data_IF_232184974800
#
_entry.id   IF_232184974800
#
_cell.length_a   1.000
_cell.length_b   1.000
_cell.length_c   1.000
_cell.angle_alpha   90.00
_cell.angle_beta   90.00
_cell.angle_gamma   90.00
#
_symmetry.space_group_name_H-M   'P 1'
#
loop_
_entity.id
_entity.type
_entity.pdbx_description
1 polymer ?
#
# COMPACT_ATOMS: atom_id res chain seq x y z
N UNK A 1 -3.29 17.98 57.78
CA UNK A 1 -2.11 17.18 57.29
C UNK A 1 -1.92 16.83 56.33
N UNK A 2 -1.85 17.85 55.48
CA UNK A 2 -1.86 17.90 54.06
C UNK A 2 -0.58 18.68 53.29
N UNK A 3 0.38 17.98 53.27
CA UNK A 3 1.69 17.98 52.76
C UNK A 3 1.66 18.04 51.26
N UNK A 4 2.05 19.62 50.71
CA UNK A 4 2.21 19.60 49.06
C UNK A 4 2.73 18.05 48.69
N UNK A 5 3.63 17.28 49.25
CA UNK A 5 4.12 16.06 48.54
C UNK A 5 3.02 14.93 48.93
N UNK A 6 2.39 14.96 49.50
CA UNK A 6 0.84 13.86 49.39
C UNK A 6 -0.25 14.04 48.34
N UNK A 7 -0.44 15.63 47.46
CA UNK A 7 -0.87 16.09 46.86
C UNK A 7 -0.45 15.54 45.58
N UNK A 8 0.97 15.69 44.89
CA UNK A 8 2.04 15.32 44.36
C UNK A 8 1.72 13.73 43.52
N UNK A 9 2.16 13.47 45.36
CA UNK A 9 1.63 11.79 45.02
C UNK A 9 0.23 11.19 44.74
N UNK A 10 -0.47 12.00 45.10
CA UNK A 10 -2.40 11.27 44.65
C UNK A 10 -2.32 11.64 42.91
N UNK A 11 -2.20 12.56 42.63
CA UNK A 11 -1.71 13.49 41.37
C UNK A 11 -1.26 12.27 40.45
N UNK A 12 0.22 11.37 40.94
CA UNK A 12 1.22 10.80 40.27
C UNK A 12 0.23 9.54 40.35
N UNK A 13 -0.32 9.45 41.50
CA UNK A 13 -0.70 7.83 41.39
C UNK A 13 -2.13 7.76 40.18
N UNK A 14 -3.08 8.59 40.33
CA UNK A 14 -3.90 8.78 39.05
C UNK A 14 -3.50 8.74 38.01
N UNK A 15 -2.43 9.97 37.56
CA UNK A 15 -1.89 10.08 36.17
C UNK A 15 -1.44 8.36 35.66
N UNK A 16 -1.05 8.13 36.53
CA UNK A 16 0.19 6.55 36.48
C UNK A 16 -1.32 5.59 36.16
N UNK A 17 -2.54 5.33 37.05
CA UNK A 17 -3.37 4.43 36.86
C UNK A 17 -4.40 4.53 35.15
N UNK A 18 -4.63 5.96 35.39
CA UNK A 18 -5.38 6.20 33.66
C UNK A 18 -4.37 5.87 32.68
N UNK A 19 -2.64 6.52 32.93
CA UNK A 19 -1.97 5.71 31.86
C UNK A 19 -2.18 4.28 30.95
N UNK A 20 -1.76 3.42 32.59
CA UNK A 20 -2.23 2.13 32.45
C UNK A 20 -3.15 1.77 31.97
N UNK A 21 -4.66 1.91 32.64
CA UNK A 21 -5.89 1.40 31.90
C UNK A 21 -6.05 1.50 30.10
N UNK A 22 -5.40 3.43 29.75
CA UNK A 22 -5.57 3.47 28.31
C UNK A 22 -4.70 2.57 27.98
N UNK A 23 -2.79 2.36 28.46
CA UNK A 23 -2.03 1.37 27.29
C UNK A 23 -2.95 0.04 27.44
N UNK A 24 -3.60 -0.59 28.42
CA UNK A 24 -3.90 -2.01 28.58
C UNK A 24 -5.06 -2.08 27.52
N UNK A 25 -6.06 -1.21 27.61
CA UNK A 25 -7.25 -0.84 26.61
C UNK A 25 -6.29 -0.82 24.90
N UNK A 26 -5.06 -0.14 24.73
CA UNK A 26 -4.47 -0.38 23.47
C UNK A 26 -3.74 -1.55 23.16
N UNK A 27 -3.08 -2.34 24.51
CA UNK A 27 -2.64 -3.64 24.10
C UNK A 27 -3.47 -4.62 24.13
N UNK A 28 -5.29 -4.77 24.32
CA UNK A 28 -6.06 -5.53 23.95
C UNK A 28 -6.58 -5.22 22.64
N UNK A 29 -6.53 -4.03 22.22
CA UNK A 29 -7.39 -3.29 21.06
C UNK A 29 -6.25 -4.47 19.65
N UNK A 30 -4.93 -4.61 19.77
CA UNK A 30 -3.66 -5.70 19.33
C UNK A 30 -4.13 -6.60 19.32
N UNK A 31 -4.64 -7.56 20.10
CA UNK A 31 -5.45 -8.77 20.17
C UNK A 31 -6.38 -9.25 19.57
N UNK A 32 -7.55 -8.05 19.59
CA UNK A 32 -8.89 -7.91 18.87
C UNK A 32 -8.66 -7.61 17.26
N UNK A 33 -7.56 -7.25 17.01
CA UNK A 33 -7.73 -6.79 15.25
C UNK A 33 -6.23 -7.72 15.29
N UNK A 34 -5.95 -9.01 14.81
CA UNK A 34 -4.49 -9.54 14.16
C UNK A 34 -4.17 -8.93 12.72
N UNK A 35 -3.21 -8.37 12.79
CA UNK A 35 -2.93 -7.77 10.71
C UNK A 35 -1.77 -9.16 10.81
N UNK A 36 -2.38 -9.67 10.01
CA UNK A 36 -1.84 -10.77 9.45
C UNK A 36 -2.20 -10.48 7.93
N UNK A 37 -1.48 -9.81 6.68
CA UNK A 37 -1.68 -9.74 5.89
C UNK A 37 -0.99 -11.11 4.92
N UNK A 38 -1.07 -11.65 3.75
CA UNK A 38 -1.03 -12.24 2.92
C UNK A 38 -0.75 -11.91 1.48
N UNK A 39 0.52 -11.98 0.80
CA UNK A 39 0.86 -11.57 -0.30
C UNK A 39 1.44 -12.51 -1.33
N UNK A 40 1.40 -13.10 -2.31
CA UNK A 40 2.40 -13.75 -2.90
C UNK A 40 2.26 -13.22 -4.53
N UNK A 41 3.46 -13.27 -4.89
CA UNK A 41 3.06 -12.67 -6.47
C UNK A 41 4.38 -13.98 -6.97
N UNK A 42 3.84 -13.86 -8.45
CA UNK A 42 4.49 -14.61 -9.48
C UNK A 42 5.46 -14.20 -10.68
N UNK A 43 6.33 -14.45 -11.13
CA UNK A 43 6.89 -14.17 -12.19
C UNK A 43 6.46 -14.83 -13.51
N UNK A 44 5.72 -14.02 -14.26
CA UNK A 44 5.09 -14.57 -15.36
C UNK A 44 6.21 -14.84 -16.36
N UNK A 45 6.76 -13.29 -16.71
CA UNK A 45 7.54 -12.93 -17.91
C UNK A 45 8.40 -12.01 -17.93
N UNK A 46 9.21 -11.65 -18.41
CA UNK A 46 10.45 -10.66 -17.91
C UNK A 46 11.00 -10.32 -19.80
N UNK A 47 10.88 -9.61 -19.83
CA UNK A 47 11.46 -8.84 -21.70
C UNK A 47 12.15 -7.78 -21.66
N UNK A 48 13.27 -7.95 -21.94
CA UNK A 48 14.17 -6.90 -21.85
C UNK A 48 14.68 -6.28 -22.99
N UNK A 49 14.18 -4.99 -23.56
CA UNK A 49 14.06 -4.35 -24.81
C UNK A 49 14.66 -3.12 -24.31
N UNK A 50 15.74 -3.55 -25.88
CA UNK A 50 16.72 -2.09 -26.02
C UNK A 50 16.05 -0.55 -26.76
N UNK A 51 15.71 0.11 -26.38
CA UNK A 51 15.33 1.44 -26.85
C UNK A 51 15.84 2.76 -26.47
N UNK A 52 15.21 4.02 -27.25
CA UNK A 52 15.66 5.41 -26.83
C UNK A 52 14.96 5.43 -25.50
N UNK A 53 15.24 6.33 -24.56
CA UNK A 53 14.51 6.28 -23.31
C UNK A 53 13.83 7.90 -23.41
N UNK A 54 14.11 8.84 -24.48
CA UNK A 54 13.27 10.11 -25.11
C UNK A 54 13.88 10.14 -26.43
N UNK A 55 13.24 10.60 -27.55
CA UNK A 55 12.42 10.64 -28.86
C UNK A 55 14.04 11.22 -29.08
N UNK A 56 14.89 12.62 -28.36
CA UNK A 56 16.32 13.31 -28.71
C UNK A 56 17.22 12.71 -28.13
N UNK A 57 17.35 11.50 -27.17
CA UNK A 57 17.91 10.83 -26.62
C UNK A 57 18.78 9.96 -27.87
N UNK A 58 20.05 9.83 -28.03
CA UNK A 58 20.98 9.40 -29.40
C UNK A 58 21.25 7.51 -28.32
N UNK A 59 21.29 7.89 -26.85
CA UNK A 59 21.72 6.54 -26.39
C UNK A 59 20.82 5.94 -26.45
N UNK A 60 21.17 4.52 -26.18
CA UNK A 60 19.95 3.18 -26.40
C UNK A 60 20.63 2.54 -24.85
N UNK A 61 19.10 2.40 -24.06
CA UNK A 61 18.84 1.82 -22.95
C UNK A 61 17.93 0.41 -22.99
N UNK A 62 18.47 -0.42 -22.23
CA UNK A 62 17.62 -1.13 -21.92
C UNK A 62 16.76 -1.52 -20.74
N UNK A 63 15.37 -1.78 -21.23
CA UNK A 63 14.43 -1.59 -20.36
C UNK A 63 13.83 -3.25 -20.05
N UNK A 64 13.32 -3.13 -19.08
CA UNK A 64 12.63 -4.55 -18.33
C UNK A 64 11.48 -4.14 -18.58
N UNK A 65 10.54 -5.08 -19.08
CA UNK A 65 9.18 -5.06 -19.10
C UNK A 65 9.36 -6.68 -17.96
N UNK A 66 8.58 -6.16 -16.89
CA UNK A 66 8.33 -7.54 -16.28
C UNK A 66 6.88 -7.69 -15.82
N UNK A 67 6.08 -9.23 -16.36
CA UNK A 67 4.88 -9.02 -15.99
C UNK A 67 4.90 -10.21 -14.72
N UNK A 68 3.98 -9.88 -14.24
CA UNK A 68 3.97 -10.34 -13.00
C UNK A 68 2.13 -10.97 -12.49
N UNK A 69 2.25 -12.09 -11.75
CA UNK A 69 0.62 -12.89 -10.92
C UNK A 69 0.93 -11.94 -9.45
N UNK A 70 -0.03 -11.00 -9.34
CA UNK A 70 -0.25 -10.78 -7.81
C UNK A 70 -1.46 -11.51 -7.08
N UNK A 71 -1.42 -12.51 -6.30
CA UNK A 71 -2.34 -13.13 -5.27
C UNK A 71 -2.05 -12.10 -3.74
N UNK A 72 -2.89 -11.25 -3.59
CA UNK A 72 -2.99 -10.55 -2.30
C UNK A 72 -3.77 -10.53 -1.50
N UNK A 73 -4.28 -10.91 -0.16
CA UNK A 73 -4.99 -10.44 1.08
C UNK A 73 -4.52 -9.27 1.67
N UNK A 74 -5.14 -7.65 1.66
CA UNK A 74 -4.46 -7.43 2.73
C UNK A 74 -5.93 -6.78 3.25
N UNK A 75 -7.15 -7.54 3.61
CA UNK A 75 -7.85 -7.12 4.41
C UNK A 75 -7.73 -7.19 5.63
N UNK A 76 -7.14 -7.71 6.25
CA UNK A 76 -6.75 -7.51 7.68
C UNK A 76 -6.39 -5.95 7.97
N UNK A 77 -5.94 -5.77 6.98
CA UNK A 77 -5.34 -3.95 7.24
C UNK A 77 -6.04 -2.84 7.29
N UNK A 78 -7.12 -3.47 6.65
CA UNK A 78 -8.52 -2.41 6.95
C UNK A 78 -9.09 -2.20 8.20
N UNK A 79 -8.59 -1.46 9.29
CA UNK A 79 -9.41 -1.04 10.53
C UNK A 79 -9.91 -0.02 10.39
N UNK A 80 -10.15 0.47 11.89
CA UNK A 80 -11.35 1.90 12.01
C UNK A 80 -10.24 2.91 11.72
N UNK A 81 -9.22 2.78 12.07
CA UNK A 81 -8.15 4.00 11.55
C UNK A 81 -7.77 4.12 10.16
N UNK A 82 -7.56 2.90 9.58
CA UNK A 82 -6.87 3.29 8.12
C UNK A 82 -8.09 4.03 7.15
N UNK A 83 -7.07 4.98 6.44
CA UNK A 83 -7.81 5.49 5.57
C UNK A 83 -7.42 5.13 4.20
N UNK A 84 -6.22 4.55 3.88
CA UNK A 84 -5.40 4.32 2.27
C UNK A 84 -4.77 3.55 2.77
N UNK A 85 -4.92 2.34 1.91
CA UNK A 85 -3.36 1.36 1.58
C UNK A 85 -2.68 1.81 0.49
N UNK A 86 -1.31 1.42 0.81
CA UNK A 86 -0.42 2.14 -0.76
C UNK A 86 0.38 0.71 -0.71
N UNK A 87 -0.53 -0.15 -1.98
CA UNK A 87 0.33 -1.31 -2.25
C UNK A 87 1.62 -1.35 -3.59
N UNK A 88 2.32 -1.63 -3.43
CA UNK A 88 3.71 -1.26 -4.74
C UNK A 88 4.51 -3.19 -5.12
N UNK A 89 4.93 -3.15 -5.81
CA UNK A 89 5.90 -4.55 -6.40
C UNK A 89 7.27 -3.72 -6.87
N UNK A 90 7.92 -3.85 -5.82
CA UNK A 90 9.93 -3.69 -6.10
C UNK A 90 9.74 -5.14 -6.81
N UNK A 91 10.75 -4.23 -8.23
CA UNK A 91 11.87 -5.12 -8.47
C UNK A 91 13.16 -5.29 -7.89
N UNK A 92 13.93 -5.98 -7.07
CA UNK A 92 15.11 -6.37 -6.45
C UNK A 92 16.05 -6.93 -7.03
N UNK A 93 17.31 -6.27 -7.33
CA UNK A 93 18.52 -7.17 -7.70
C UNK A 93 19.88 -6.60 -7.40
N UNK A 94 20.87 -7.57 -7.65
CA UNK A 94 21.91 -7.75 -6.66
C UNK A 94 22.90 -6.33 -7.51
N UNK A 95 23.78 -5.94 -6.65
CA UNK A 95 24.67 -4.88 -6.34
C UNK A 95 25.88 -5.54 -7.82
N UNK A 96 26.39 -4.49 -8.66
CA UNK A 96 27.66 -5.48 -9.05
C UNK A 96 28.78 -5.51 -8.14
N UNK A 97 29.17 -4.44 -7.22
CA UNK A 97 29.90 -4.79 -6.17
C UNK A 97 29.25 -4.88 -4.96
N UNK A 98 30.00 -6.06 -4.39
CA UNK A 98 29.52 -6.81 -3.24
C UNK A 98 29.44 -6.14 -1.82
N UNK A 99 30.07 -4.39 -2.03
CA UNK A 99 30.00 -3.68 -0.84
C UNK A 99 28.94 -3.27 -0.96
N UNK A 100 28.00 -3.02 -2.04
CA UNK A 100 27.02 -2.01 -2.49
C UNK A 100 25.40 -2.70 -1.84
N UNK A 101 24.24 -2.32 -1.66
CA UNK A 101 23.20 -3.00 -1.21
C UNK A 101 22.33 -2.70 -2.52
N UNK A 102 21.69 -4.19 -3.02
CA UNK A 102 20.69 -4.13 -3.85
C UNK A 102 19.94 -2.94 -4.37
N UNK A 103 19.91 -3.00 -5.85
CA UNK A 103 18.96 -1.75 -6.31
C UNK A 103 17.70 -2.21 -5.68
N UNK A 104 16.82 -1.77 -6.06
CA UNK A 104 14.71 -1.85 -5.85
C UNK A 104 14.55 -0.73 -6.52
N UNK A 105 13.78 -0.98 -7.37
CA UNK A 105 12.86 -0.62 -8.05
C UNK A 105 11.28 -0.43 -7.84
N UNK A 106 10.06 0.38 -8.00
CA UNK A 106 8.76 0.48 -8.13
C UNK A 106 8.60 -0.45 -9.15
N UNK A 107 7.96 -1.49 -9.61
CA UNK A 107 7.50 -1.71 -11.27
C UNK A 107 5.96 -1.36 -11.26
N UNK A 108 5.18 -1.65 -10.06
CA UNK A 108 3.97 -1.06 -10.14
C UNK A 108 3.08 -0.75 -8.49
N UNK A 109 2.07 0.09 -8.95
CA UNK A 109 1.76 0.52 -7.39
C UNK A 109 -0.02 0.58 -7.50
N UNK A 110 -0.66 0.33 -6.75
CA UNK A 110 -1.98 0.81 -6.15
C UNK A 110 -2.17 1.43 -4.93
N UNK A 111 -3.73 2.26 -5.05
CA UNK A 111 -4.19 2.85 -3.72
C UNK A 111 -5.24 2.27 -3.57
N UNK A 112 -5.59 1.49 -2.37
CA UNK A 112 -6.88 0.83 -2.22
C UNK A 112 -7.34 1.66 -0.56
N UNK A 113 -8.32 2.74 -1.35
CA UNK A 113 -9.00 3.46 -0.20
C UNK A 113 -10.06 2.40 0.96
N UNK A 114 -9.76 3.05 2.16
CA UNK A 114 -11.00 2.45 3.18
C UNK A 114 -12.71 2.36 2.38
N UNK A 115 -13.36 1.48 2.11
CA UNK A 115 -14.56 1.76 2.29
C UNK A 115 -15.42 2.74 2.74
N UNK A 116 -14.91 3.47 3.87
CA UNK A 116 -15.64 4.90 4.57
C UNK A 116 -14.54 5.94 3.34
N UNK A 117 -13.97 5.91 3.01
CA UNK A 117 -13.50 7.15 2.11
C UNK A 117 -14.34 6.72 0.59
N UNK A 118 -14.57 5.52 0.24
CA UNK A 118 -15.08 5.71 -1.39
C UNK A 118 -16.43 6.10 -1.48
N UNK A 119 -17.41 6.00 -0.10
CA UNK A 119 -18.74 6.60 -0.15
C UNK A 119 -18.45 8.04 0.39
N UNK A 120 -18.25 8.99 0.36
CA UNK A 120 -17.80 10.16 1.20
C UNK A 120 -19.37 10.37 1.44
N UNK A 121 -19.69 10.50 2.94
CA UNK A 121 -20.50 11.23 3.43
C UNK A 121 -21.51 12.17 2.58
N UNK A 122 -21.84 11.70 1.64
CA UNK A 122 -22.76 12.57 0.84
C UNK A 122 -24.46 12.88 1.54
N UNK A 123 -24.71 14.30 1.92
CA UNK A 123 -26.09 14.03 2.88
C UNK A 123 -27.16 13.86 1.72
N UNK A 124 -27.37 14.44 0.27
CA UNK A 124 -27.84 14.33 -0.45
C UNK A 124 -28.51 13.03 -0.88
N UNK A 125 -27.16 12.17 -0.77
CA UNK A 125 -27.10 10.46 -0.82
C UNK A 125 -27.99 9.77 0.08
N UNK A 126 -27.89 10.24 1.24
CA UNK A 126 -28.71 9.90 2.42
C UNK A 126 -30.25 10.02 2.72
N UNK A 127 -30.41 11.47 2.06
CA UNK A 127 -31.80 11.71 1.81
C UNK A 127 -32.09 11.17 0.26
N UNK A 128 -31.79 10.77 -0.65
CA UNK A 128 -32.37 9.79 -1.93
C UNK A 128 -31.97 10.93 -3.13
N UNK A 129 -31.65 12.50 -2.75
CA UNK A 129 -31.51 13.38 -3.36
C UNK A 129 -30.32 13.09 -4.17
N UNK A 130 -29.57 12.20 -5.05
CA UNK A 130 -28.42 12.46 -5.83
C UNK A 130 -29.03 12.88 -7.29
N UNK A 131 -28.26 13.82 -7.84
CA UNK A 131 -28.51 13.91 -9.12
C UNK A 131 -28.83 12.78 -10.25
N UNK A 132 -29.73 12.52 -10.44
CA UNK A 132 -29.37 11.66 -11.62
C UNK A 132 -29.53 12.50 -12.96
N UNK A 133 -28.11 12.58 -13.39
CA UNK A 133 -28.04 12.92 -15.05
C UNK A 133 -26.51 13.79 -14.97
N UNK A 134 -25.30 12.99 -15.36
CA UNK A 134 -24.41 13.36 -16.68
C UNK A 134 -24.73 12.46 -17.61
N UNK A 135 -24.78 12.78 -18.87
CA UNK A 135 -25.07 12.03 -19.83
C UNK A 135 -23.49 11.32 -20.65
N UNK A 136 -22.38 11.15 -19.51
CA UNK A 136 -21.38 10.32 -20.38
C UNK A 136 -21.18 9.26 -20.05
N UNK A 137 -22.04 8.26 -20.23
CA UNK A 137 -21.34 6.98 -20.33
C UNK A 137 -21.89 5.82 -19.04
N UNK A 138 -22.44 4.76 -18.74
CA UNK A 138 -22.29 4.03 -18.22
C UNK A 138 -21.22 3.10 -18.32
N UNK A 139 -19.92 3.76 -17.64
CA UNK A 139 -18.76 2.55 -17.13
C UNK A 139 -18.82 2.26 -15.55
N UNK A 140 -19.61 2.54 -15.17
CA UNK A 140 -19.91 1.81 -13.91
C UNK A 140 -20.94 0.64 -14.17
N UNK A 141 -20.78 -0.38 -14.76
CA UNK A 141 -21.66 -1.53 -14.63
C UNK A 141 -21.67 -2.17 -12.93
N UNK A 142 -22.65 -2.28 -12.22
CA UNK A 142 -23.01 -2.79 -11.49
C UNK A 142 -22.44 -4.11 -10.86
N UNK A 143 -21.22 -3.90 -10.40
CA UNK A 143 -20.42 -4.82 -10.20
C UNK A 143 -20.87 -5.80 -8.69
N UNK A 144 -21.61 -6.97 -8.79
CA UNK A 144 -22.75 -8.06 -8.01
C UNK A 144 -21.21 -8.38 -6.99
N UNK A 145 -22.02 -7.86 -5.62
CA UNK A 145 -21.15 -7.84 -4.45
C UNK A 145 -19.72 -7.31 -4.36
N UNK A 146 -19.09 -6.33 -4.29
CA UNK A 146 -17.83 -5.46 -4.58
C UNK A 146 -17.26 -6.18 -2.92
N UNK A 147 -16.22 -7.42 -3.97
CA UNK A 147 -15.30 -8.05 -2.87
C UNK A 147 -15.00 -7.23 -1.93
N UNK A 148 -14.52 -7.74 -0.32
CA UNK A 148 -14.12 -7.22 0.74
C UNK A 148 -12.98 -6.58 0.75
N UNK A 149 -12.79 -5.20 0.70
CA UNK A 149 -11.48 -4.07 0.36
C UNK A 149 -10.26 -4.83 0.84
N UNK A 150 -9.25 -4.68 -0.31
CA UNK A 150 -8.05 -5.70 0.21
C UNK A 150 -7.43 -6.60 -0.28
N UNK A 151 -8.19 -7.40 -0.70
CA UNK A 151 -8.43 -8.34 -1.37
C UNK A 151 -7.68 -8.10 -3.40
N UNK A 152 -6.62 -8.40 -3.44
CA UNK A 152 -6.60 -8.31 -4.88
C UNK A 152 -6.08 -9.38 -5.78
N UNK A 153 -6.73 -10.22 -6.89
CA UNK A 153 -5.85 -10.68 -7.83
C UNK A 153 -5.63 -9.99 -8.93
N UNK A 154 -4.42 -10.19 -9.52
CA UNK A 154 -4.22 -9.36 -10.63
C UNK A 154 -3.46 -10.32 -11.33
N UNK A 155 -3.93 -11.35 -12.22
CA UNK A 155 -3.28 -12.23 -13.17
C UNK A 155 -2.74 -11.34 -14.82
N UNK A 156 -1.64 -11.54 -14.81
CA UNK A 156 -0.26 -11.37 -15.97
C UNK A 156 -0.84 -9.97 -16.14
N UNK A 157 -0.81 -9.23 -15.27
CA UNK A 157 -0.77 -7.73 -14.68
C UNK A 157 0.42 -7.27 -15.57
N UNK A 158 0.75 -6.16 -16.38
CA UNK A 158 1.47 -4.97 -16.81
C UNK A 158 2.27 -4.05 -16.00
N UNK A 159 3.29 -4.23 -15.94
CA UNK A 159 3.82 -3.19 -15.22
C UNK A 159 3.63 -1.43 -15.18
N UNK A 160 3.41 -0.56 -14.40
CA UNK A 160 3.06 0.60 -14.59
C UNK A 160 4.32 0.78 -15.15
N UNK A 161 5.70 1.17 -14.84
CA UNK A 161 6.69 1.20 -14.67
C UNK A 161 7.88 0.19 -15.11
N UNK A 162 8.65 1.34 -15.96
CA UNK A 162 9.74 0.55 -16.89
C UNK A 162 11.46 0.33 -15.95
N UNK A 163 11.51 -0.13 -15.73
CA UNK A 163 13.16 -0.14 -14.72
C UNK A 163 14.09 -0.21 -16.17
N UNK A 164 15.17 0.78 -16.00
CA UNK A 164 16.12 0.80 -16.60
C UNK A 164 17.15 0.70 -15.33
N UNK A 165 19.04 0.10 -15.69
CA UNK A 165 19.71 0.28 -15.14
C UNK A 165 20.80 1.20 -15.46
N UNK A 166 21.57 1.64 -14.47
CA UNK A 166 22.91 2.36 -14.77
C UNK A 166 23.95 2.36 -15.49
N UNK A 167 24.25 0.51 -15.29
CA UNK A 167 24.87 0.21 -16.29
C UNK A 167 24.52 -0.01 -17.90
N UNK A 168 23.67 0.44 -17.70
CA UNK A 168 22.95 0.02 -19.43
C UNK A 168 22.92 -1.17 -19.81
N UNK A 169 23.03 -2.21 -19.04
CA UNK A 169 23.21 -3.49 -19.49
C UNK A 169 22.08 -4.22 -18.40
N UNK A 170 20.53 -4.22 -18.45
CA UNK A 170 19.84 -4.88 -17.30
C UNK A 170 19.74 -6.35 -17.71
N UNK A 171 19.86 -6.63 -19.30
CA UNK A 171 20.11 -7.99 -19.43
C UNK A 171 20.93 -9.42 -18.89
N UNK A 172 22.06 -8.46 -18.33
CA UNK A 172 22.90 -9.26 -17.23
C UNK A 172 22.96 -9.08 -16.06
N UNK A 173 21.81 -8.44 -15.11
CA UNK A 173 21.58 -8.60 -14.28
C UNK A 173 20.47 -9.96 -13.93
N UNK A 174 21.56 -10.76 -12.84
CA UNK A 174 20.50 -12.16 -12.22
C UNK A 174 20.45 -11.90 -11.14
N UNK A 175 19.58 -12.66 -10.87
CA UNK A 175 18.67 -13.02 -9.44
C UNK A 175 17.71 -11.98 -9.25
N UNK A 176 17.16 -11.14 -10.09
CA UNK A 176 16.00 -10.69 -10.29
C UNK A 176 14.71 -10.91 -9.35
N UNK A 177 14.89 -10.45 -8.00
CA UNK A 177 13.42 -10.96 -7.39
C UNK A 177 12.19 -9.89 -7.29
N UNK A 178 10.78 -10.52 -7.62
CA UNK A 178 9.60 -9.23 -6.72
C UNK A 178 9.52 -9.65 -5.50
N UNK A 179 9.57 -8.48 -4.90
CA UNK A 179 8.71 -7.99 -3.14
C UNK A 179 7.86 -7.39 -3.50
N UNK A 180 6.55 -7.75 -2.56
CA UNK A 180 5.15 -6.86 -2.48
C UNK A 180 5.65 -5.63 -0.87
N UNK A 181 5.51 -4.31 -1.02
CA UNK A 181 5.65 -3.70 -0.16
C UNK A 181 3.96 -3.02 0.15
N UNK A 182 3.95 -2.53 1.40
CA UNK A 182 2.49 -1.83 1.82
C UNK A 182 3.17 -0.92 2.46
N UNK A 183 2.07 0.07 2.51
CA UNK A 183 1.95 1.08 4.04
C UNK A 183 0.65 1.44 3.85
N UNK A 184 0.26 1.53 5.15
CA UNK A 184 -0.65 1.72 6.16
C UNK A 184 -1.03 3.29 5.93
N UNK A 185 -1.88 4.09 5.78
CA UNK A 185 -2.13 5.55 6.03
C UNK A 185 -3.38 5.84 6.67
N UNK A 186 -2.97 6.33 7.98
CA UNK A 186 -4.01 6.13 8.80
C UNK A 186 -4.94 7.43 8.94
N UNK A 187 -6.37 7.74 9.57
CA UNK A 187 -6.61 9.15 9.48
C UNK A 187 -5.48 9.73 10.38
N UNK A 188 -5.13 10.83 9.84
CA UNK A 188 -4.69 11.89 10.72
C UNK A 188 -5.56 13.43 10.57
N UNK A 189 -5.71 13.70 11.69
CA UNK A 189 -6.35 15.16 11.82
C UNK A 189 -7.69 15.35 11.08
N UNK A 190 -8.60 16.69 11.28
CA UNK A 190 -10.01 16.61 10.29
C UNK A 190 -9.23 17.67 9.29
#
# INVERSE_FOLDING_TARGET
MHSTLVRAQNVFGFFTTVAFCIGALVALSVVISPQTPSATVELRNVQVVKGRPHYYSNKKEEYAHIKFDLDADFSSLFTWNTKQLFIYILASYPSTHASTPPSRAIIWDQIIPSPQQQHPYNPLTILGLSPSSSPLGPLFAKTPSSPPPGILHLPNTRPKYQITDISGRLARRENVTLEVGWNVQPWVGR
#
